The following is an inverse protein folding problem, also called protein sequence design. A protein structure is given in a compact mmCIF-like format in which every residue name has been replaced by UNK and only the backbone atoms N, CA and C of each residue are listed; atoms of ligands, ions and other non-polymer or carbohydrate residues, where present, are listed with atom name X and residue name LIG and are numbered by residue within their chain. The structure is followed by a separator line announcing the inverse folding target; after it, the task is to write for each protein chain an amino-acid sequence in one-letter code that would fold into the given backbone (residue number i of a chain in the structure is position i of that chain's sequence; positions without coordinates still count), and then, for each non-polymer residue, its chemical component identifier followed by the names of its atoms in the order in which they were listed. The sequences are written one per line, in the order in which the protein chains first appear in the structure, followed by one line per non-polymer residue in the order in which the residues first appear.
data_IF_449809159505
#
_entry.id   IF_449809159505
#
_cell.length_a   1.000
_cell.length_b   1.000
_cell.length_c   1.000
_cell.angle_alpha   90.00
_cell.angle_beta   90.00
_cell.angle_gamma   90.00
#
_symmetry.space_group_name_H-M   'P 1'
#
loop_
_entity.id
_entity.type
_entity.pdbx_description
1 polymer ?
#
# COMPACT_ATOMS: atom_id res chain seq x y z
N UNK A 1 23.09 -2.70 15.92
CA UNK A 1 21.58 -2.08 16.32
C UNK A 1 21.24 -1.00 15.29
N UNK A 2 22.20 -0.19 15.13
CA UNK A 2 21.79 0.73 14.22
C UNK A 2 21.40 0.65 12.96
N UNK A 3 22.42 -0.30 12.43
CA UNK A 3 22.03 -0.44 10.71
C UNK A 3 20.39 -1.30 10.33
N UNK A 4 19.47 -2.21 11.70
CA UNK A 4 18.12 -2.55 11.15
C UNK A 4 17.26 -1.74 11.69
N UNK A 5 18.06 -0.20 12.64
CA UNK A 5 16.88 0.91 12.73
C UNK A 5 16.62 1.81 11.06
N UNK A 6 17.92 1.54 10.83
CA UNK A 6 18.03 2.34 9.46
C UNK A 6 17.19 1.75 8.41
N UNK A 7 17.19 0.12 8.09
CA UNK A 7 16.23 -0.32 7.68
C UNK A 7 14.65 -0.90 7.78
N UNK A 8 14.65 -0.53 9.14
CA UNK A 8 12.97 -0.25 9.80
C UNK A 8 12.60 0.85 9.22
N UNK A 9 13.48 1.70 9.30
CA UNK A 9 13.04 3.11 8.63
C UNK A 9 12.73 3.20 7.64
N UNK A 10 13.47 2.51 6.95
CA UNK A 10 13.19 2.39 5.15
C UNK A 10 12.36 2.34 4.83
N UNK A 11 11.72 0.66 5.32
CA UNK A 11 10.38 0.42 4.85
C UNK A 11 9.38 0.95 5.28
N UNK A 12 9.26 1.61 6.68
CA UNK A 12 8.12 2.36 7.01
C UNK A 12 8.46 3.32 5.81
N UNK A 13 9.32 4.50 5.57
CA UNK A 13 9.43 5.69 4.71
C UNK A 13 8.81 5.14 3.80
N UNK A 14 8.62 4.08 2.65
CA UNK A 14 8.39 3.35 1.62
C UNK A 14 7.22 2.58 1.54
N UNK A 15 6.62 2.47 2.81
CA UNK A 15 5.11 1.46 2.93
C UNK A 15 3.80 3.28 3.28
N UNK A 16 4.83 4.19 3.87
CA UNK A 16 4.31 5.30 3.95
C UNK A 16 3.79 5.91 2.77
N UNK A 17 4.61 6.23 1.66
CA UNK A 17 4.84 6.65 0.43
C UNK A 17 4.11 6.44 -0.55
N UNK A 18 4.21 4.48 -0.78
CA UNK A 18 3.02 3.55 -1.41
C UNK A 18 1.24 4.19 -1.08
N UNK A 19 1.26 3.91 0.61
CA UNK A 19 -0.03 4.01 1.19
C UNK A 19 -0.59 5.39 0.33
N UNK A 20 0.42 6.36 0.73
CA UNK A 20 -0.09 7.98 0.40
C UNK A 20 -0.53 8.11 -1.52
N UNK A 21 0.46 7.83 -1.80
CA UNK A 21 0.18 7.26 -3.04
C UNK A 21 -0.57 7.55 -3.68
N UNK A 22 -1.30 5.72 -3.03
CA UNK A 22 -2.52 4.73 -3.64
C UNK A 22 -3.82 5.32 -3.25
N UNK A 23 -3.15 5.90 -1.92
CA UNK A 23 -4.65 6.96 -1.56
C UNK A 23 -4.66 8.17 -2.36
N UNK A 24 -4.16 8.64 -2.73
CA UNK A 24 -4.31 10.30 -3.56
C UNK A 24 -4.96 9.76 -4.80
N UNK A 25 -4.53 8.51 -5.22
CA UNK A 25 -4.66 8.01 -6.52
C UNK A 25 -5.84 7.18 -6.67
N UNK A 26 -6.65 6.48 -5.83
CA UNK A 26 -7.68 6.27 -5.78
C UNK A 26 -8.74 7.76 -5.58
N UNK A 27 -8.48 8.10 -4.47
CA UNK A 27 -9.42 9.23 -3.70
C UNK A 27 -9.43 10.18 -5.18
N UNK A 28 -8.71 10.52 -5.87
CA UNK A 28 -8.66 11.83 -7.16
C UNK A 28 -10.22 10.90 -8.33
N UNK A 29 -9.37 9.97 -8.31
CA UNK A 29 -10.40 8.87 -9.39
C UNK A 29 -11.87 8.88 -9.71
N UNK A 30 -11.91 8.54 -7.45
CA UNK A 30 -13.63 8.72 -6.95
C UNK A 30 -14.20 10.44 -7.17
N UNK A 31 -13.62 11.35 -6.99
CA UNK A 31 -13.26 12.80 -6.52
C UNK A 31 -13.87 13.33 -7.77
N UNK A 32 -13.61 12.81 -8.97
CA UNK A 32 -13.83 13.15 -10.30
C UNK A 32 -15.17 12.82 -10.76
N UNK A 33 -15.49 11.89 -10.24
CA UNK A 33 -17.10 11.45 -10.84
C UNK A 33 -17.99 12.66 -10.62
N UNK A 34 -18.34 13.30 -11.17
CA UNK A 34 -19.51 14.52 -11.07
C UNK A 34 -20.99 14.08 -11.44
N UNK A 35 -20.41 12.93 -12.18
CA UNK A 35 -22.21 12.71 -11.92
C UNK A 35 -22.35 10.83 -12.03
N UNK A 36 -22.43 10.48 -10.81
CA UNK A 36 -22.48 9.24 -10.58
C UNK A 36 -23.39 8.03 -11.40
N UNK A 37 -24.38 8.56 -11.63
CA UNK A 37 -25.41 7.72 -12.58
C UNK A 37 -24.82 7.51 -13.43
N UNK A 38 -24.57 7.91 -14.67
CA UNK A 38 -24.05 8.68 -15.89
C UNK A 38 -22.50 7.83 -15.85
N UNK A 39 -22.06 8.20 -15.06
CA UNK A 39 -20.29 7.63 -14.66
C UNK A 39 -20.88 5.93 -15.15
N UNK A 40 -21.40 4.91 -13.69
CA UNK A 40 -22.18 3.73 -13.72
C UNK A 40 -22.39 3.28 -15.57
N UNK A 41 -23.33 3.86 -15.64
CA UNK A 41 -23.84 3.38 -17.00
C UNK A 41 -22.90 3.52 -18.11
N UNK A 42 -21.45 4.65 -18.28
CA UNK A 42 -20.54 4.23 -19.29
C UNK A 42 -19.30 3.46 -18.85
N UNK A 43 -18.78 3.62 -17.63
CA UNK A 43 -17.40 3.39 -16.83
C UNK A 43 -18.01 1.57 -16.36
N UNK A 44 -19.15 1.56 -15.88
CA UNK A 44 -19.45 0.45 -14.22
C UNK A 44 -19.52 0.69 -13.34
N UNK A 45 -20.59 -0.11 -12.36
CA UNK A 45 -20.34 0.04 -11.17
C UNK A 45 -18.96 -0.65 -10.90
N UNK A 46 -18.11 -1.79 -11.55
CA UNK A 46 -17.00 -1.92 -11.33
C UNK A 46 -15.82 -0.95 -10.90
N UNK A 47 -15.77 0.05 -11.89
CA UNK A 47 -14.70 0.90 -11.63
C UNK A 47 -14.50 1.82 -10.17
N UNK A 48 -15.98 2.12 -9.77
CA UNK A 48 -16.27 2.66 -8.02
C UNK A 48 -15.86 1.41 -7.55
N UNK A 49 -16.34 0.46 -7.55
CA UNK A 49 -15.78 -0.25 -6.61
C UNK A 49 -14.25 -0.64 -6.23
N UNK A 50 -13.69 -0.75 -7.93
CA UNK A 50 -12.19 -0.80 -7.60
C UNK A 50 -11.39 -0.09 -7.28
N UNK A 51 -11.94 0.87 -6.85
CA UNK A 51 -10.95 2.76 -6.59
C UNK A 51 -11.57 2.74 -4.98
N UNK A 52 -12.69 2.31 -4.47
CA UNK A 52 -13.26 2.09 -2.77
C UNK A 52 -12.36 1.37 -2.59
N UNK A 53 -12.01 0.08 -2.86
CA UNK A 53 -10.98 -0.93 -2.37
C UNK A 53 -9.91 -0.62 -2.04
N UNK A 54 -9.33 -0.16 -3.32
CA UNK A 54 -7.79 0.72 -3.44
C UNK A 54 -7.77 1.63 -2.26
N UNK A 55 -9.06 2.60 -1.97
CA UNK A 55 -8.69 3.36 -0.40
C UNK A 55 -8.45 2.56 0.68
N UNK A 56 -9.17 1.75 0.95
CA UNK A 56 -9.32 0.61 1.64
C UNK A 56 -7.92 0.15 2.13
N UNK A 57 -7.73 -0.56 1.27
CA UNK A 57 -6.08 -0.84 1.29
C UNK A 57 -4.91 -0.07 1.30
N UNK A 58 -5.00 1.21 0.68
CA UNK A 58 -4.44 2.23 1.06
C UNK A 58 -4.17 2.74 2.81
N UNK A 59 -4.95 3.12 3.37
CA UNK A 59 -5.42 3.55 4.19
C UNK A 59 -4.98 2.61 4.90
N UNK A 60 -5.10 1.42 5.49
CA UNK A 60 -4.24 0.14 6.29
C UNK A 60 -3.08 0.31 5.91
N UNK A 61 -2.35 0.57 4.65
CA UNK A 61 -0.79 0.58 4.93
C UNK A 61 -0.84 1.81 5.62
N UNK A 62 -0.90 3.25 5.84
CA UNK A 62 -0.90 4.13 5.91
C UNK A 62 -0.79 4.30 7.58
N UNK A 63 -2.21 3.47 8.06
CA UNK A 63 -2.10 3.13 9.36
C UNK A 63 -1.52 2.94 9.78
N UNK A 64 -0.67 1.53 9.28
CA UNK A 64 0.55 0.58 9.55
C UNK A 64 1.82 0.95 10.05
N UNK A 65 1.99 2.04 8.49
CA UNK A 65 3.23 2.66 8.26
C UNK A 65 3.37 3.74 9.53
N UNK A 66 2.47 4.36 10.16
CA UNK A 66 2.11 5.48 11.07
C UNK A 66 2.36 5.03 12.38
N UNK A 67 2.44 3.68 12.81
CA UNK A 67 2.50 2.89 13.99
C UNK A 67 3.68 3.21 15.06
N UNK A 68 4.04 3.90 16.05
CA UNK A 68 5.68 3.87 16.52
C UNK A 68 6.10 2.88 17.34
N UNK A 69 4.93 1.98 17.80
CA UNK A 69 5.68 1.21 18.66
C UNK A 69 5.24 -0.25 18.66
N UNK A 70 4.55 -0.69 17.45
CA UNK A 70 4.72 -1.58 17.42
C UNK A 70 5.42 -2.66 16.08
N UNK A 71 6.58 -3.22 15.88
CA UNK A 71 7.32 -3.86 14.93
C UNK A 71 6.10 -4.67 14.37
N UNK A 72 5.06 -4.33 13.52
CA UNK A 72 3.63 -5.13 12.92
C UNK A 72 4.46 -6.36 12.49
N UNK A 73 4.16 -7.79 12.97
CA UNK A 73 4.40 -8.55 12.96
C UNK A 73 3.83 -8.66 11.17
N UNK A 74 4.45 -8.24 10.24
CA UNK A 74 3.98 -8.15 8.86
C UNK A 74 5.18 -9.07 8.85
N UNK A 75 4.86 -10.36 8.41
CA UNK A 75 5.82 -10.91 7.63
C UNK A 75 5.41 -10.22 6.51
N UNK A 76 6.69 -10.61 5.68
CA UNK A 76 7.28 -9.80 4.25
C UNK A 76 5.96 -10.58 3.37
N UNK A 77 4.98 -11.62 3.47
CA UNK A 77 4.10 -12.03 3.24
C UNK A 77 3.08 -10.89 3.29
N UNK A 78 2.50 -10.72 4.42
CA UNK A 78 1.52 -9.86 4.43
C UNK A 78 1.71 -8.47 3.66
N UNK A 79 2.42 -7.90 3.79
CA UNK A 79 3.49 -6.72 2.89
C UNK A 79 3.06 -6.80 1.68
N UNK A 80 3.99 -8.46 1.09
CA UNK A 80 3.21 -9.19 -0.42
C UNK A 80 2.06 -8.78 -1.09
N UNK A 81 1.17 -9.63 -0.03
CA UNK A 81 -0.35 -9.70 0.03
C UNK A 81 -0.44 -8.54 -0.84
N UNK A 82 -1.09 -7.53 0.76
CA UNK A 82 -1.37 -6.00 0.24
C UNK A 82 -0.81 -4.93 -0.63
N UNK A 83 0.12 -5.28 -1.58
CA UNK A 83 1.57 -4.47 -2.17
C UNK A 83 0.51 -5.33 -3.94
N UNK A 84 0.59 -6.53 -3.31
CA UNK A 84 -0.49 -7.38 -4.77
C UNK A 84 -1.58 -6.79 -5.10
N UNK A 85 -2.37 -6.19 -3.65
CA UNK A 85 -3.64 -5.93 -4.06
C UNK A 85 -3.50 -4.45 -4.39
N UNK A 86 -2.75 -3.55 -3.84
CA UNK A 86 -2.86 -2.12 -4.54
C UNK A 86 -2.43 -2.03 -5.77
N UNK A 87 -1.46 -2.88 -5.96
CA UNK A 87 -1.63 -2.88 -7.88
C UNK A 87 -2.60 -3.25 -8.59
N UNK A 88 -3.37 -4.20 -8.12
CA UNK A 88 -4.55 -4.70 -8.82
C UNK A 88 -5.66 -3.28 -8.64
N UNK A 89 -5.88 -3.17 -7.54
CA UNK A 89 -6.86 -2.43 -7.04
C UNK A 89 -7.12 -0.64 -6.89
N UNK A 90 -5.96 -0.26 -6.78
CA UNK A 90 -5.01 1.14 -7.11
C UNK A 90 -4.42 1.34 -7.91
N UNK A 91 -3.13 2.13 -7.72
CA UNK A 91 -1.80 2.81 -8.23
C UNK A 91 -0.53 1.54 -8.46
N UNK A 92 -0.24 1.36 -9.43
CA UNK A 92 0.50 -0.48 -9.72
C UNK A 92 1.65 0.15 -9.07
N UNK A 93 2.33 1.64 -9.55
CA UNK A 93 3.67 1.64 -8.43
C UNK A 93 3.69 1.75 -6.97
N UNK A 94 2.12 1.88 -6.60
CA UNK A 94 2.94 1.97 -5.42
C UNK A 94 2.44 0.69 -4.94
N UNK A 95 1.71 -0.32 -5.50
CA UNK A 95 1.70 -1.68 -5.12
C UNK A 95 3.16 -2.27 -4.70
N UNK A 96 3.86 -1.86 -6.49
CA UNK A 96 5.55 -2.39 -6.83
C UNK A 96 6.59 -1.63 -5.67
N UNK A 97 6.07 -0.45 -4.95
CA UNK A 97 7.08 0.18 -3.69
C UNK A 97 7.21 -0.97 -2.54
N UNK A 98 5.32 -1.53 -2.33
CA UNK A 98 5.24 -1.79 -1.32
C UNK A 98 6.09 -3.21 -1.51
N UNK A 99 6.00 -3.81 -2.44
CA UNK A 99 6.54 -5.07 -2.93
C UNK A 99 7.80 -4.91 -2.56
N UNK A 100 8.72 -3.93 -2.74
CA UNK A 100 9.97 -3.49 -2.46
C UNK A 100 10.62 -3.47 -1.06
N UNK A 101 9.09 -2.93 -0.52
CA UNK A 101 9.08 -2.60 0.90
C UNK A 101 9.48 -4.19 2.24
N UNK A 102 8.65 -5.11 1.49
CA UNK A 102 8.34 -6.27 1.51
C UNK A 102 9.60 -7.05 1.56
N UNK A 103 10.38 -7.21 0.21
CA UNK A 103 11.48 -7.79 -0.09
C UNK A 103 13.02 -7.64 0.40
N UNK A 104 12.77 -6.02 1.29
CA UNK A 104 13.65 -5.51 1.98
C UNK A 104 13.50 -6.24 3.58
N UNK A 105 12.53 -6.37 4.25
CA UNK A 105 12.28 -7.05 5.14
C UNK A 105 12.58 -8.77 5.27
N UNK A 106 12.27 -9.28 4.09
CA UNK A 106 12.84 -10.79 3.71
C UNK A 106 14.68 -10.94 3.89
N UNK A 107 14.84 -9.96 3.20
CA UNK A 107 16.52 -10.21 3.16
C UNK A 107 16.98 -9.91 4.30
N UNK A 108 16.30 -8.56 4.92
CA UNK A 108 16.97 -8.26 6.36
C UNK A 108 16.96 -9.30 7.11
N UNK A 109 15.77 -9.85 7.52
CA UNK A 109 15.48 -11.38 8.11
C UNK A 109 16.28 -12.39 8.16
N UNK A 110 16.20 -12.41 6.79
CA UNK A 110 17.30 -13.97 6.70
C UNK A 110 18.90 -13.85 6.65
N UNK A 111 19.31 -12.21 6.44
CA UNK A 111 20.57 -12.32 7.14
C UNK A 111 21.29 -12.38 8.81
N UNK A 112 19.62 -12.30 9.23
CA UNK A 112 19.88 -12.40 11.22
C UNK A 112 20.30 -13.77 11.17
N UNK A 113 19.41 -14.64 10.54
CA UNK A 113 20.01 -16.07 10.95
C UNK A 113 20.90 -16.42 10.56
N UNK A 114 21.96 -16.28 9.69
CA UNK A 114 23.50 -16.94 9.80
C UNK A 114 24.29 -15.78 11.00
#
# INVERSE_FOLDING_TARGET
MEKNRNYQNLIRFLSLISGIGGFIFSFTNLYNIIDVIRFINTEGFTYIIKNIIGLIFTEIVILFSIRPNRPIPIHFALIGVIGFFIMIFSYFWCGFLLLIAGGIDLITRTGEKE
#
